data_IF_115753966955
#
_entry.id   IF_115753966955
#
_cell.length_a   1.000
_cell.length_b   1.000
_cell.length_c   1.000
_cell.angle_alpha   90.00
_cell.angle_beta   90.00
_cell.angle_gamma   90.00
#
_symmetry.space_group_name_H-M   'P 1'
#
loop_
_entity.id
_entity.type
_entity.pdbx_description
1 polymer ?
#
# COMPACT_ATOMS: atom_id res chain seq x y z
N UNK A 1 -4.90 -16.51 10.00
CA UNK A 1 -6.09 -15.70 10.56
C UNK A 1 -5.72 -14.32 10.25
N UNK A 2 -6.42 -14.27 9.31
CA UNK A 2 -6.17 -12.67 8.17
C UNK A 2 -7.72 -11.59 9.15
N UNK A 3 -6.81 -10.87 10.35
CA UNK A 3 -7.48 -9.87 10.80
C UNK A 3 -7.51 -9.04 10.19
N UNK A 4 -8.32 -8.40 9.54
CA UNK A 4 -8.12 -7.71 8.13
C UNK A 4 -7.68 -6.07 8.45
N UNK A 5 -6.95 -6.18 7.92
CA UNK A 5 -5.79 -4.45 8.05
C UNK A 5 -7.33 -3.52 8.11
N UNK A 6 -7.05 -2.36 9.42
CA UNK A 6 -7.96 -1.73 9.54
C UNK A 6 -8.38 -0.40 8.08
N UNK A 7 -9.71 -0.16 8.02
CA UNK A 7 -10.47 0.41 6.84
C UNK A 7 -9.69 1.56 6.58
N UNK A 8 -8.85 2.24 7.66
CA UNK A 8 -7.50 2.97 7.53
C UNK A 8 -6.43 2.33 6.94
N UNK A 9 -5.45 2.62 6.59
CA UNK A 9 -4.01 2.42 6.52
C UNK A 9 -3.42 3.37 7.72
N UNK A 10 -2.67 2.67 8.60
CA UNK A 10 -1.64 4.16 9.63
C UNK A 10 -0.59 3.28 9.89
N UNK A 11 0.73 4.41 9.18
CA UNK A 11 1.77 3.87 9.63
C UNK A 11 2.79 3.23 10.14
N UNK A 12 2.35 3.32 11.72
CA UNK A 12 2.96 2.40 12.94
C UNK A 12 2.16 0.88 12.35
N UNK A 13 1.32 0.98 12.64
CA UNK A 13 0.59 -0.38 12.27
C UNK A 13 1.27 -1.58 11.31
N UNK A 14 1.37 -0.98 9.80
CA UNK A 14 1.54 -1.62 9.21
C UNK A 14 2.97 -1.97 9.27
N UNK A 15 3.83 -0.88 9.10
CA UNK A 15 5.13 -1.27 9.77
C UNK A 15 5.24 -2.19 10.92
N UNK A 16 4.49 -2.67 11.99
CA UNK A 16 4.92 -3.81 12.77
C UNK A 16 4.34 -4.86 11.86
N UNK A 17 2.73 -4.78 11.20
CA UNK A 17 2.78 -6.04 10.73
C UNK A 17 3.35 -6.48 9.59
N UNK A 18 4.29 -5.45 8.68
CA UNK A 18 5.57 -6.09 8.33
C UNK A 18 6.60 -6.43 8.64
N UNK A 19 6.96 -6.02 10.23
CA UNK A 19 7.96 -6.45 10.58
C UNK A 19 7.88 -8.13 11.39
N UNK A 20 6.77 -8.59 11.46
CA UNK A 20 6.13 -9.42 12.08
C UNK A 20 5.75 -10.40 11.46
N UNK A 21 5.59 -9.95 9.61
CA UNK A 21 5.81 -10.92 8.91
C UNK A 21 4.05 -11.36 8.34
N UNK A 22 2.96 -10.57 9.44
CA UNK A 22 1.72 -10.73 9.40
C UNK A 22 1.13 -10.53 7.64
N UNK A 23 1.32 -9.47 6.81
CA UNK A 23 1.45 -9.20 5.44
C UNK A 23 2.48 -8.23 4.58
N UNK A 24 2.55 -8.00 3.97
CA UNK A 24 3.57 -7.69 2.74
C UNK A 24 3.03 -6.60 1.70
N UNK A 25 3.89 -5.25 1.19
CA UNK A 25 3.79 -4.86 0.89
C UNK A 25 2.66 -4.85 -0.70
N UNK A 26 2.58 -5.81 -0.99
CA UNK A 26 1.99 -6.71 -2.24
C UNK A 26 0.43 -6.51 -2.16
N UNK A 27 0.38 -6.86 -0.86
CA UNK A 27 -1.02 -7.59 -0.05
C UNK A 27 -1.63 -5.86 -0.05
N UNK A 28 -0.74 -5.23 0.59
CA UNK A 28 -1.14 -3.87 0.59
C UNK A 28 -1.39 -3.10 -0.68
N UNK A 29 -0.93 -3.12 -1.45
CA UNK A 29 -1.13 -2.83 -2.83
C UNK A 29 -2.58 -3.47 -3.35
N UNK A 30 -2.78 -4.47 -2.81
CA UNK A 30 -4.16 -5.04 -3.70
C UNK A 30 -5.10 -4.53 -3.12
N UNK A 31 -4.60 -4.49 -1.59
CA UNK A 31 -6.14 -4.24 -0.90
C UNK A 31 -6.22 -2.55 -0.78
N UNK A 32 -5.26 -2.03 -1.22
CA UNK A 32 -5.35 -0.56 -1.18
C UNK A 32 -6.58 -0.17 -2.45
N UNK A 33 -6.18 -0.71 -3.93
CA UNK A 33 -6.92 -0.69 -4.89
C UNK A 33 -8.21 -1.44 -5.10
N UNK A 34 -8.39 -2.74 -4.17
CA UNK A 34 -9.75 -2.87 -3.55
C UNK A 34 -10.61 -2.10 -3.06
N UNK A 35 -10.26 -0.95 -1.85
CA UNK A 35 -10.81 0.40 -1.59
C UNK A 35 -10.91 1.40 -2.31
N UNK A 36 -9.48 1.46 -3.32
CA UNK A 36 -10.53 2.21 -4.15
C UNK A 36 -11.16 2.47 -4.93
N UNK A 37 -11.63 0.69 -5.85
CA UNK A 37 -12.60 0.21 -6.29
C UNK A 37 -13.91 0.62 -5.57
N UNK A 38 -13.93 0.08 -4.32
CA UNK A 38 -15.01 0.06 -3.59
C UNK A 38 -15.29 2.01 -2.82
N UNK A 39 -14.64 2.50 -3.71
CA UNK A 39 -14.90 3.75 -2.82
C UNK A 39 -16.13 4.29 -4.06
N UNK A 40 -16.99 5.10 -2.67
CA UNK A 40 -18.33 6.09 -4.17
C UNK A 40 -18.49 7.23 -4.69
N UNK A 41 -16.97 7.58 -4.35
CA UNK A 41 -16.69 9.18 -5.21
C UNK A 41 -15.72 8.99 -6.19
N UNK A 42 -15.69 9.35 -7.55
CA UNK A 42 -14.46 9.21 -8.91
C UNK A 42 -14.37 10.30 -8.15
N UNK A 43 -14.22 11.08 -7.79
CA UNK A 43 -13.30 12.78 -7.84
C UNK A 43 -12.33 12.95 -7.02
N UNK A 44 -11.87 11.43 -6.14
CA UNK A 44 -10.64 11.12 -5.26
C UNK A 44 -9.44 11.42 -6.18
N UNK A 45 -9.77 10.80 -7.36
CA UNK A 45 -8.08 10.76 -8.16
C UNK A 45 -8.28 11.37 -9.16
N UNK A 46 -7.29 12.49 -9.56
CA UNK A 46 -7.25 13.12 -11.08
C UNK A 46 -6.41 11.75 -12.05
N UNK A 47 -4.95 11.02 -11.33
CA UNK A 47 -4.59 10.16 -11.84
C UNK A 47 -4.75 8.90 -10.92
N UNK A 48 -4.77 7.75 -11.35
CA UNK A 48 -4.20 6.54 -10.80
C UNK A 48 -3.16 5.52 -11.81
N UNK A 49 -2.11 4.91 -11.00
CA UNK A 49 -1.36 4.27 -11.74
C UNK A 49 -1.89 2.87 -11.68
N UNK A 50 -1.00 2.47 -12.61
CA UNK A 50 -1.19 1.21 -13.01
C UNK A 50 -1.48 0.33 -12.41
N UNK A 51 -2.17 -0.76 -11.50
CA UNK A 51 -2.17 -1.77 -10.36
C UNK A 51 -1.44 -2.96 -10.92
N UNK A 52 -0.84 -2.99 -11.87
CA UNK A 52 0.18 -4.40 -12.33
C UNK A 52 1.49 -3.80 -12.05
N UNK A 53 1.64 -2.39 -12.58
CA UNK A 53 2.93 -1.86 -12.38
C UNK A 53 3.57 -1.54 -10.92
N UNK A 54 2.12 -1.27 -10.49
CA UNK A 54 2.63 -1.09 -8.63
C UNK A 54 2.65 -2.34 -7.76
N UNK A 55 2.01 -3.00 -8.42
CA UNK A 55 2.48 -4.97 -7.73
C UNK A 55 3.67 -5.47 -8.43
N UNK A 56 4.42 -4.88 -9.66
CA UNK A 56 5.90 -5.38 -9.53
C UNK A 56 6.79 -4.44 -8.81
N UNK A 57 6.10 -3.35 -8.75
CA UNK A 57 7.22 -2.24 -7.78
C UNK A 57 7.17 -2.96 -6.53
N UNK A 58 6.07 -2.99 -6.09
CA UNK A 58 5.91 -4.19 -4.60
C UNK A 58 6.49 -5.08 -4.59
N UNK A 59 6.81 -6.04 -5.65
CA UNK A 59 8.06 -7.11 -5.57
C UNK A 59 8.98 -7.04 -5.37
N UNK A 60 9.37 -6.04 -6.72
CA UNK A 60 10.99 -5.56 -6.09
C UNK A 60 11.52 -4.80 -5.06
N UNK A 61 10.42 -4.22 -4.55
CA UNK A 61 10.88 -3.62 -3.01
C UNK A 61 10.78 -4.39 -2.07
N UNK A 62 10.18 -5.95 -1.85
CA UNK A 62 10.54 -6.99 -1.16
C UNK A 62 11.70 -7.69 -1.52
N UNK A 63 12.21 -7.34 -2.97
CA UNK A 63 13.70 -8.51 -2.90
C UNK A 63 14.51 -7.50 -2.54
N UNK A 64 14.36 -6.44 -2.66
CA UNK A 64 15.10 -5.23 -1.82
C UNK A 64 15.29 -5.51 -0.53
N UNK A 65 14.40 -5.77 0.30
CA UNK A 65 14.05 -5.11 2.23
C UNK A 65 13.86 -4.21 2.72
N UNK A 66 13.80 -3.94 4.07
CA UNK A 66 13.37 -2.78 4.22
C UNK A 66 14.80 -1.82 5.07
N UNK A 67 15.54 -2.55 5.16
CA UNK A 67 16.59 -2.25 5.65
C UNK A 67 17.11 -0.96 5.19
N UNK A 68 17.62 0.50 6.23
CA UNK A 68 17.54 1.84 5.72
C UNK A 68 16.17 2.81 5.62
N UNK A 69 15.13 2.15 5.23
CA UNK A 69 13.66 2.38 4.21
C UNK A 69 12.69 2.76 5.72
N UNK A 70 12.79 4.02 6.25
CA UNK A 70 12.00 3.78 7.19
C UNK A 70 10.03 3.79 7.08
N UNK A 71 9.98 3.91 5.86
CA UNK A 71 8.53 3.66 5.30
C UNK A 71 8.56 3.11 3.93
N UNK A 72 9.75 2.26 4.44
CA UNK A 72 9.41 1.00 3.23
C UNK A 72 8.04 0.08 3.08
N UNK A 73 7.17 0.57 2.15
CA UNK A 73 6.31 -0.44 1.73
C UNK A 73 4.70 -0.13 2.44
N UNK A 74 5.25 1.48 2.94
CA UNK A 74 3.76 2.71 3.13
C UNK A 74 2.96 2.77 1.90
N UNK A 75 1.65 3.27 1.08
CA UNK A 75 1.07 3.37 0.59
C UNK A 75 0.80 4.99 0.66
N UNK A 76 0.58 5.85 0.14
CA UNK A 76 0.52 7.23 -0.13
C UNK A 76 -0.25 8.10 -1.19
N UNK A 77 -0.85 8.99 -1.34
CA UNK A 77 -0.84 9.65 -2.34
C UNK A 77 -0.34 11.24 -2.31
N UNK A 78 -0.05 11.98 -3.85
CA UNK A 78 0.44 12.92 -4.19
C UNK A 78 -0.40 13.74 -4.97
N UNK A 79 -0.42 14.75 -4.05
CA UNK A 79 -1.03 15.74 -4.79
C UNK A 79 -0.64 16.45 -6.03
N UNK A 80 -2.07 16.71 -7.09
CA UNK A 80 -1.63 16.84 -8.87
C UNK A 80 -0.82 18.26 -9.02
N UNK A 81 -0.01 18.55 -7.67
CA UNK A 81 1.00 20.02 -7.95
C UNK A 81 2.28 20.00 -7.62
N UNK A 82 2.50 18.60 -7.47
CA UNK A 82 3.86 17.94 -6.89
C UNK A 82 4.69 17.85 -8.37
#
# INVERSE_FOLDING_TARGET
MTDTLPAAFDIARLSAAYAAGETDPVTVVRLAFERIRAWPDPAVWILLRDEADLLAEARALMARGPAGLPLWGIPFAVKDNI
#
